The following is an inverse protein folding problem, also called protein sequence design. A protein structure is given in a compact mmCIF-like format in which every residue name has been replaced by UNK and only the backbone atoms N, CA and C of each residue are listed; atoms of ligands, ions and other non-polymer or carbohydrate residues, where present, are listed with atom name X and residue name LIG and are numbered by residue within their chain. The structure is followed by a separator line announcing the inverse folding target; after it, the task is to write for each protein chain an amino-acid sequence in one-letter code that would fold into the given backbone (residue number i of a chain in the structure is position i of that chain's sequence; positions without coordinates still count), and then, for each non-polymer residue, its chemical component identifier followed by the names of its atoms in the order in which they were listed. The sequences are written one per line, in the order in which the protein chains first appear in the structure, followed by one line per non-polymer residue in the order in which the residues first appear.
data_IF_472955628354
#
_entry.id   IF_472955628354
#
_cell.length_a   1.000
_cell.length_b   1.000
_cell.length_c   1.000
_cell.angle_alpha   90.00
_cell.angle_beta   90.00
_cell.angle_gamma   90.00
#
_symmetry.space_group_name_H-M   'P 1'
#
loop_
_entity.id
_entity.type
_entity.pdbx_description
1 polymer ?
2 water ?
#
# COMPACT_ATOMS: atom_id res chain seq x y z
N UNK A 1 -15.30 -7.99 4.18
CA UNK A 1 -14.01 -7.32 4.47
C UNK A 1 -14.12 -5.86 4.86
N UNK A 2 -13.66 -5.43 6.03
CA UNK A 2 -13.60 -4.03 6.39
C UNK A 2 -12.20 -3.58 6.85
N UNK A 3 -11.80 -2.43 6.33
CA UNK A 3 -10.44 -1.91 6.42
C UNK A 3 -10.41 -0.50 6.99
N UNK A 4 -9.44 -0.12 7.81
CA UNK A 4 -9.31 1.31 8.12
C UNK A 4 -8.67 2.08 6.97
N UNK A 5 -9.06 3.34 6.80
CA UNK A 5 -8.42 4.24 5.86
C UNK A 5 -6.96 4.46 6.24
N UNK A 6 -6.10 4.42 5.23
CA UNK A 6 -4.66 4.57 5.38
C UNK A 6 -4.22 5.63 4.36
N UNK A 7 -3.53 6.68 4.79
CA UNK A 7 -2.92 7.56 3.78
C UNK A 7 -1.95 6.74 2.94
N UNK A 8 -1.84 7.01 1.65
CA UNK A 8 -0.99 6.27 0.73
C UNK A 8 0.48 6.16 1.11
N UNK A 9 1.04 7.24 1.68
CA UNK A 9 2.38 7.17 2.24
C UNK A 9 2.47 6.15 3.37
N UNK A 10 1.49 6.19 4.29
CA UNK A 10 1.52 5.30 5.44
C UNK A 10 1.32 3.85 5.00
N UNK A 11 0.52 3.57 3.99
CA UNK A 11 0.52 2.23 3.40
C UNK A 11 1.88 1.90 2.78
N UNK A 12 2.49 2.79 2.03
CA UNK A 12 3.82 2.54 1.45
C UNK A 12 4.82 2.14 2.52
N UNK A 13 4.87 2.94 3.60
CA UNK A 13 5.86 2.73 4.66
C UNK A 13 5.58 1.49 5.47
N UNK A 14 4.31 1.15 5.75
CA UNK A 14 4.02 -0.07 6.48
C UNK A 14 4.22 -1.34 5.66
N UNK A 15 4.06 -1.30 4.34
CA UNK A 15 4.15 -2.54 3.56
C UNK A 15 5.58 -3.07 3.52
N UNK A 16 5.72 -4.39 3.43
CA UNK A 16 7.05 -4.96 3.20
C UNK A 16 7.58 -4.60 1.82
N UNK A 17 6.70 -4.67 0.81
CA UNK A 17 7.16 -4.54 -0.56
C UNK A 17 6.11 -3.82 -1.39
N UNK A 18 6.57 -2.96 -2.29
CA UNK A 18 5.71 -2.08 -3.07
C UNK A 18 6.22 -2.13 -4.51
N UNK A 19 5.39 -2.52 -5.46
CA UNK A 19 5.78 -2.74 -6.84
C UNK A 19 4.69 -2.17 -7.77
N UNK A 20 5.07 -1.86 -8.99
CA UNK A 20 4.12 -1.69 -10.09
C UNK A 20 4.09 -2.98 -10.91
N UNK A 21 2.92 -3.52 -11.22
CA UNK A 21 2.83 -4.88 -11.71
C UNK A 21 1.62 -5.15 -12.57
N UNK A 22 1.74 -6.16 -13.44
CA UNK A 22 0.55 -6.67 -14.11
C UNK A 22 0.48 -8.19 -13.92
N UNK A 23 -0.76 -8.65 -13.89
CA UNK A 23 -1.02 -10.06 -13.61
C UNK A 23 -1.16 -10.76 -14.96
N UNK A 24 -0.46 -11.86 -15.12
CA UNK A 24 -0.28 -12.59 -16.37
C UNK A 24 -1.11 -13.87 -16.40
N UNK A 25 -1.14 -14.58 -15.27
CA UNK A 25 -2.04 -15.70 -15.12
C UNK A 25 -2.43 -15.94 -13.65
N UNK A 26 -3.44 -16.79 -13.52
CA UNK A 26 -4.04 -17.09 -12.24
C UNK A 26 -4.32 -18.58 -12.03
N UNK A 27 -3.90 -19.14 -10.89
CA UNK A 27 -4.46 -20.43 -10.49
C UNK A 27 -4.63 -20.53 -8.98
N UNK A 28 -5.47 -21.46 -8.56
CA UNK A 28 -5.69 -21.74 -7.15
C UNK A 28 -4.63 -22.73 -6.70
N UNK A 29 -3.97 -22.43 -5.58
CA UNK A 29 -2.95 -23.32 -5.06
C UNK A 29 -3.23 -23.67 -3.59
N UNK A 30 -2.58 -24.75 -3.17
CA UNK A 30 -2.48 -25.16 -1.78
C UNK A 30 -1.27 -24.47 -1.16
N UNK A 31 -1.46 -23.69 -0.11
CA UNK A 31 -0.31 -22.93 0.43
C UNK A 31 0.23 -23.49 1.73
N UNK A 32 -0.09 -24.71 2.09
CA UNK A 32 0.34 -25.34 3.33
C UNK A 32 -0.88 -25.62 4.21
N UNK A 33 -0.63 -26.10 5.42
CA UNK A 33 -1.73 -26.32 6.36
C UNK A 33 -1.71 -25.24 7.42
N UNK A 34 -2.87 -24.84 7.92
CA UNK A 34 -2.93 -23.91 9.03
C UNK A 34 -2.56 -24.61 10.34
N UNK A 35 -2.77 -23.95 11.47
CA UNK A 35 -2.39 -24.44 12.78
C UNK A 35 -3.17 -25.69 13.15
N UNK A 36 -4.38 -25.87 12.63
CA UNK A 36 -5.19 -27.05 12.86
C UNK A 36 -4.95 -28.17 11.87
N UNK A 37 -3.99 -28.03 10.96
CA UNK A 37 -3.71 -29.06 9.97
C UNK A 37 -4.64 -28.98 8.76
N UNK A 38 -5.33 -27.86 8.57
CA UNK A 38 -6.21 -27.71 7.41
C UNK A 38 -5.53 -26.89 6.32
N UNK A 39 -5.57 -27.43 5.10
CA UNK A 39 -4.99 -26.77 3.94
C UNK A 39 -5.40 -25.30 3.83
N UNK A 40 -4.49 -24.47 3.34
CA UNK A 40 -4.78 -23.06 3.12
C UNK A 40 -4.85 -22.77 1.61
N UNK A 41 -6.05 -22.52 1.12
CA UNK A 41 -6.27 -22.27 -0.30
C UNK A 41 -5.97 -20.83 -0.66
N UNK A 42 -5.15 -20.58 -1.68
CA UNK A 42 -4.93 -19.21 -2.12
C UNK A 42 -5.06 -19.10 -3.64
N UNK A 43 -5.39 -17.91 -4.14
CA UNK A 43 -5.14 -17.58 -5.54
C UNK A 43 -3.67 -17.17 -5.71
N UNK A 44 -3.01 -17.73 -6.70
CA UNK A 44 -1.66 -17.36 -7.07
C UNK A 44 -1.71 -16.56 -8.37
N UNK A 45 -1.45 -15.26 -8.30
CA UNK A 45 -1.30 -14.51 -9.55
C UNK A 45 0.17 -14.55 -9.97
N UNK A 46 0.40 -15.02 -11.19
CA UNK A 46 1.70 -14.83 -11.83
C UNK A 46 1.77 -13.41 -12.37
N UNK A 47 2.81 -12.66 -12.06
CA UNK A 47 2.89 -11.28 -12.50
C UNK A 47 4.17 -10.97 -13.30
N UNK A 48 4.12 -9.86 -14.03
CA UNK A 48 5.31 -9.18 -14.53
C UNK A 48 5.57 -7.99 -13.60
N UNK A 49 6.64 -8.00 -12.82
CA UNK A 49 7.05 -6.80 -12.09
C UNK A 49 7.54 -5.74 -13.07
N UNK A 50 6.88 -4.60 -13.14
CA UNK A 50 7.38 -3.49 -13.95
C UNK A 50 8.45 -2.73 -13.18
N UNK A 51 8.25 -2.56 -11.87
CA UNK A 51 9.23 -1.79 -11.10
C UNK A 51 9.04 -2.10 -9.62
N UNK A 52 10.13 -2.27 -8.89
CA UNK A 52 10.05 -2.35 -7.43
C UNK A 52 10.46 -1.04 -6.78
N UNK A 53 9.63 -0.52 -5.88
CA UNK A 53 9.91 0.75 -5.23
C UNK A 53 10.54 0.51 -3.86
N UNK A 54 10.30 -0.65 -3.27
CA UNK A 54 10.86 -0.99 -1.98
C UNK A 54 10.58 -2.47 -1.72
N UNK A 55 11.34 -3.07 -0.81
CA UNK A 55 11.24 -4.49 -0.53
C UNK A 55 12.57 -5.20 -0.69
N UNK A 56 12.61 -6.49 -0.36
CA UNK A 56 13.76 -7.33 -0.66
C UNK A 56 14.19 -7.25 -2.12
N UNK A 57 15.45 -7.52 -2.46
CA UNK A 57 15.90 -7.16 -3.80
C UNK A 57 15.54 -8.18 -4.86
N UNK A 58 15.19 -9.39 -4.48
CA UNK A 58 14.64 -10.39 -5.38
C UNK A 58 13.27 -10.00 -5.92
N UNK A 59 13.15 -9.89 -7.22
CA UNK A 59 11.96 -9.51 -7.93
C UNK A 59 10.74 -10.34 -7.50
N UNK A 60 9.57 -9.70 -7.46
CA UNK A 60 8.33 -10.43 -7.22
C UNK A 60 7.91 -11.15 -8.49
N UNK A 61 7.66 -12.45 -8.43
CA UNK A 61 7.06 -13.15 -9.55
C UNK A 61 5.64 -13.65 -9.28
N UNK A 62 5.27 -13.85 -8.03
CA UNK A 62 3.95 -14.35 -7.67
C UNK A 62 3.33 -13.51 -6.56
N UNK A 63 2.03 -13.25 -6.72
CA UNK A 63 1.25 -12.54 -5.71
C UNK A 63 0.12 -13.46 -5.25
N UNK A 64 -0.02 -13.67 -3.95
CA UNK A 64 -1.04 -14.62 -3.46
C UNK A 64 -2.16 -13.85 -2.76
N UNK A 65 -3.36 -14.41 -2.69
CA UNK A 65 -4.49 -13.71 -2.08
C UNK A 65 -5.64 -14.68 -1.85
N UNK A 66 -6.54 -14.35 -0.92
CA UNK A 66 -7.65 -15.26 -0.62
C UNK A 66 -8.52 -15.43 -1.86
N UNK A 67 -9.11 -16.60 -2.02
CA UNK A 67 -10.09 -16.86 -3.06
C UNK A 67 -11.23 -15.86 -3.14
N UNK A 68 -11.69 -15.35 -1.99
CA UNK A 68 -12.87 -14.50 -2.01
C UNK A 68 -12.68 -13.16 -1.34
N UNK A 69 -13.29 -12.12 -1.89
CA UNK A 69 -13.44 -10.83 -1.24
C UNK A 69 -14.20 -10.90 0.08
N UNK A 70 -15.01 -11.93 0.32
CA UNK A 70 -15.68 -12.13 1.60
C UNK A 70 -14.70 -12.22 2.76
N UNK A 71 -13.50 -12.77 2.54
CA UNK A 71 -12.47 -12.71 3.56
C UNK A 71 -11.29 -11.84 3.10
N UNK A 72 -11.54 -10.79 2.33
CA UNK A 72 -10.57 -9.80 1.92
C UNK A 72 -9.62 -10.25 0.82
N UNK A 73 -9.94 -11.28 0.03
CA UNK A 73 -9.20 -11.55 -1.19
C UNK A 73 -9.33 -10.40 -2.20
N UNK A 74 -8.32 -10.26 -3.04
CA UNK A 74 -8.15 -9.23 -4.02
C UNK A 74 -8.35 -9.80 -5.43
N UNK A 75 -9.07 -9.09 -6.29
CA UNK A 75 -9.16 -9.40 -7.70
C UNK A 75 -8.18 -8.59 -8.55
N UNK A 76 -7.34 -9.21 -9.35
CA UNK A 76 -6.51 -8.51 -10.32
C UNK A 76 -7.02 -8.90 -11.71
N UNK A 77 -7.10 -7.95 -12.62
CA UNK A 77 -7.60 -8.24 -13.96
C UNK A 77 -6.48 -8.89 -14.76
N UNK A 78 -6.53 -10.20 -14.89
CA UNK A 78 -5.41 -10.93 -15.48
C UNK A 78 -5.43 -10.76 -17.00
N UNK A 79 -4.32 -10.90 -17.68
CA UNK A 79 -4.34 -10.99 -19.14
C UNK A 79 -3.46 -9.88 -19.69
N UNK A 80 -2.43 -9.58 -18.89
CA UNK A 80 -1.43 -8.59 -19.21
C UNK A 80 -1.96 -7.17 -19.25
N UNK A 81 -3.19 -6.94 -18.87
CA UNK A 81 -3.85 -5.66 -19.07
C UNK A 81 -3.58 -4.75 -17.88
N UNK A 82 -4.49 -4.68 -16.91
CA UNK A 82 -4.42 -3.58 -15.96
C UNK A 82 -3.10 -3.61 -15.19
N UNK A 83 -2.44 -2.47 -15.10
CA UNK A 83 -1.32 -2.30 -14.19
C UNK A 83 -1.78 -1.71 -12.86
N UNK A 84 -1.17 -2.20 -11.80
CA UNK A 84 -1.49 -1.81 -10.44
C UNK A 84 -0.23 -1.40 -9.67
N UNK A 85 -0.41 -0.38 -8.84
CA UNK A 85 0.54 -0.16 -7.73
C UNK A 85 0.08 -1.11 -6.63
N UNK A 86 0.96 -1.98 -6.16
CA UNK A 86 0.57 -3.00 -5.19
C UNK A 86 1.54 -2.98 -4.00
N UNK A 87 1.00 -2.71 -2.83
CA UNK A 87 1.77 -2.78 -1.60
C UNK A 87 1.26 -3.92 -0.73
N UNK A 88 2.16 -4.68 -0.11
CA UNK A 88 1.77 -5.87 0.60
C UNK A 88 2.89 -6.54 1.37
N UNK A 89 2.57 -7.75 1.85
CA UNK A 89 3.45 -8.53 2.67
C UNK A 89 4.47 -9.30 1.82
N UNK A 90 5.74 -9.20 2.18
CA UNK A 90 6.76 -10.02 1.49
C UNK A 90 6.95 -11.38 2.17
N UNK A 91 6.86 -12.47 1.41
CA UNK A 91 7.05 -13.80 1.94
C UNK A 91 8.48 -14.27 1.71
N UNK A 92 9.28 -13.44 1.06
CA UNK A 92 10.60 -13.89 0.58
C UNK A 92 10.39 -14.62 -0.74
N UNK A 93 11.49 -14.83 -1.48
CA UNK A 93 11.46 -15.79 -2.58
C UNK A 93 10.66 -15.28 -3.77
N UNK A 94 10.60 -13.96 -3.95
CA UNK A 94 9.80 -13.36 -5.00
C UNK A 94 8.29 -13.57 -4.87
N UNK A 95 7.79 -13.79 -3.67
CA UNK A 95 6.37 -13.96 -3.41
C UNK A 95 5.84 -12.83 -2.51
N UNK A 96 4.60 -12.41 -2.79
CA UNK A 96 3.92 -11.50 -1.87
C UNK A 96 2.50 -11.99 -1.62
N UNK A 97 1.95 -11.47 -0.52
CA UNK A 97 0.55 -11.74 -0.17
C UNK A 97 -0.21 -10.45 0.06
N UNK A 98 -1.38 -10.31 -0.57
CA UNK A 98 -2.19 -9.12 -0.44
C UNK A 98 -3.61 -9.41 0.03
N UNK A 99 -4.17 -8.44 0.74
CA UNK A 99 -5.55 -8.43 1.18
C UNK A 99 -6.13 -7.09 0.73
N UNK A 100 -7.45 -6.97 0.72
CA UNK A 100 -8.12 -5.74 0.34
C UNK A 100 -7.81 -4.55 1.24
N UNK A 101 -7.27 -4.70 2.44
CA UNK A 101 -6.84 -3.60 3.26
C UNK A 101 -5.43 -3.10 2.93
N UNK A 102 -4.74 -3.79 2.04
CA UNK A 102 -3.45 -3.34 1.53
C UNK A 102 -3.67 -2.20 0.54
N UNK A 103 -2.63 -1.50 0.14
CA UNK A 103 -2.79 -0.44 -0.87
C UNK A 103 -2.63 -1.03 -2.26
N UNK A 104 -3.76 -1.17 -2.97
CA UNK A 104 -3.80 -1.75 -4.30
C UNK A 104 -4.74 -0.93 -5.20
N UNK A 105 -4.14 -0.15 -6.10
CA UNK A 105 -4.87 0.77 -6.97
C UNK A 105 -4.31 0.63 -8.39
N UNK A 106 -5.16 0.73 -9.39
CA UNK A 106 -4.72 0.83 -10.78
C UNK A 106 -3.65 1.89 -10.94
N UNK A 107 -2.57 1.56 -11.65
CA UNK A 107 -1.45 2.46 -11.89
C UNK A 107 -1.88 3.81 -12.46
N UNK A 108 -2.81 3.84 -13.40
CA UNK A 108 -3.20 5.07 -14.05
C UNK A 108 -4.12 5.96 -13.24
N UNK A 109 -4.55 5.55 -12.05
CA UNK A 109 -5.41 6.39 -11.22
C UNK A 109 -4.59 7.16 -10.19
N UNK A 110 -3.29 6.88 -10.09
CA UNK A 110 -2.44 7.64 -9.16
C UNK A 110 -2.21 9.08 -9.62
N UNK A 111 -2.13 10.03 -8.70
CA UNK A 111 -1.70 11.37 -9.05
C UNK A 111 -0.23 11.35 -9.45
N UNK A 112 0.19 12.28 -10.31
CA UNK A 112 1.60 12.47 -10.63
C UNK A 112 2.48 12.48 -9.39
N UNK A 113 2.12 13.20 -8.34
CA UNK A 113 2.94 13.27 -7.13
C UNK A 113 2.96 11.97 -6.35
N UNK A 114 1.83 11.27 -6.28
CA UNK A 114 1.85 9.92 -5.72
C UNK A 114 2.90 9.07 -6.42
N UNK A 115 2.83 8.99 -7.75
CA UNK A 115 3.75 8.18 -8.54
C UNK A 115 5.20 8.58 -8.26
N UNK A 116 5.49 9.87 -8.45
CA UNK A 116 6.84 10.39 -8.20
C UNK A 116 7.29 10.10 -6.79
N UNK A 117 6.39 10.20 -5.80
CA UNK A 117 6.76 10.06 -4.41
C UNK A 117 7.11 8.63 -4.02
N UNK A 118 6.69 7.67 -4.82
CA UNK A 118 7.11 6.28 -4.69
C UNK A 118 8.62 6.07 -4.80
N UNK A 119 9.35 6.91 -5.52
CA UNK A 119 10.77 6.75 -5.77
C UNK A 119 11.72 7.19 -4.68
N UNK A 120 11.37 8.06 -3.75
CA UNK A 120 12.34 8.43 -2.70
C UNK A 120 11.73 9.27 -1.59
N UNK A 121 10.70 10.02 -1.93
CA UNK A 121 10.08 10.97 -1.03
C UNK A 121 9.21 10.36 0.06
N UNK A 122 8.38 9.36 -0.24
CA UNK A 122 7.58 8.71 0.79
C UNK A 122 8.50 8.02 1.80
N UNK A 123 9.56 7.39 1.29
CA UNK A 123 10.59 6.78 2.10
C UNK A 123 11.20 7.74 3.11
N UNK A 124 11.36 9.01 2.79
CA UNK A 124 11.74 10.07 3.71
C UNK A 124 10.80 10.32 4.88
N UNK A 125 9.62 9.70 4.92
CA UNK A 125 8.68 9.89 6.01
C UNK A 125 8.31 8.57 6.65
N UNK A 126 9.10 7.50 6.38
CA UNK A 126 8.73 6.23 6.99
C UNK A 126 9.11 6.14 8.46
N UNK A 127 9.70 7.16 9.08
CA UNK A 127 9.81 7.17 10.53
C UNK A 127 8.69 8.00 11.15
N UNK A 128 7.84 8.55 10.32
CA UNK A 128 6.77 9.44 10.77
C UNK A 128 5.49 8.62 10.96
N UNK A 129 4.51 9.15 11.68
CA UNK A 129 3.21 8.51 11.74
C UNK A 129 2.16 9.45 11.13
N UNK A 130 1.34 8.92 10.23
CA UNK A 130 0.24 9.75 9.72
C UNK A 130 -1.02 9.36 10.49
N UNK A 131 -1.57 10.33 11.20
CA UNK A 131 -2.69 10.09 12.10
C UNK A 131 -3.96 10.73 11.54
N UNK A 132 -5.02 9.94 11.44
CA UNK A 132 -6.26 10.50 10.88
C UNK A 132 -6.97 11.36 11.92
N UNK A 133 -7.46 12.53 11.52
CA UNK A 133 -8.33 13.35 12.36
C UNK A 133 -9.79 13.02 12.05
N UNK A 134 -10.36 12.11 12.84
CA UNK A 134 -11.77 11.74 12.71
C UNK A 134 -12.68 12.96 12.67
N UNK A 135 -12.53 13.89 13.60
CA UNK A 135 -13.33 15.11 13.58
C UNK A 135 -12.70 16.26 14.34
N UNK A 136 -12.70 17.46 13.76
CA UNK A 136 -12.39 18.66 14.55
C UNK A 136 -13.29 18.57 15.79
N UNK A 137 -12.71 18.70 16.99
CA UNK A 137 -11.30 19.03 17.11
C UNK A 137 -10.39 17.88 17.50
N UNK A 138 -9.23 17.82 16.85
CA UNK A 138 -8.28 16.74 17.03
C UNK A 138 -6.86 17.25 17.31
N UNK A 139 -5.97 16.35 17.72
CA UNK A 139 -4.61 16.76 18.02
C UNK A 139 -3.62 15.61 17.89
N UNK A 140 -2.32 15.92 17.89
CA UNK A 140 -1.33 14.85 17.85
C UNK A 140 -0.54 14.83 19.16
N UNK A 141 -0.04 13.68 19.55
CA UNK A 141 0.76 13.61 20.78
C UNK A 141 2.23 13.89 20.46
N UNK A 142 2.76 13.03 19.61
CA UNK A 142 4.21 12.99 19.36
C UNK A 142 4.56 13.93 18.22
N UNK A 143 5.75 14.50 18.24
CA UNK A 143 6.25 15.40 17.23
C UNK A 143 6.46 14.82 15.84
N UNK A 144 6.67 13.51 15.76
CA UNK A 144 6.82 12.78 14.52
C UNK A 144 5.49 12.29 13.95
N UNK A 145 4.42 13.03 14.19
CA UNK A 145 3.09 12.68 13.68
C UNK A 145 2.63 13.79 12.74
N UNK A 146 2.06 13.45 11.60
CA UNK A 146 1.32 14.45 10.83
C UNK A 146 -0.17 14.11 11.01
N UNK A 147 -0.96 15.16 11.01
CA UNK A 147 -2.41 15.01 11.21
C UNK A 147 -3.10 15.06 9.87
N UNK A 148 -3.73 13.95 9.50
CA UNK A 148 -4.38 13.85 8.19
C UNK A 148 -5.78 14.44 8.23
N UNK A 149 -5.95 15.59 7.59
CA UNK A 149 -7.15 16.40 7.70
C UNK A 149 -8.18 16.12 6.60
N UNK A 150 -7.89 15.27 5.62
CA UNK A 150 -8.71 15.21 4.41
C UNK A 150 -10.17 14.91 4.73
N UNK A 151 -10.39 13.93 5.58
CA UNK A 151 -11.71 13.56 6.07
C UNK A 151 -12.53 14.73 6.60
N UNK A 152 -11.96 15.51 7.52
CA UNK A 152 -12.67 16.56 8.22
C UNK A 152 -12.84 17.84 7.40
N UNK A 153 -12.09 17.99 6.31
CA UNK A 153 -12.22 19.18 5.48
C UNK A 153 -12.85 18.88 4.12
N UNK A 154 -12.80 17.63 3.65
CA UNK A 154 -13.24 17.36 2.29
C UNK A 154 -14.36 16.33 2.23
N UNK A 155 -14.44 15.46 3.23
CA UNK A 155 -15.38 14.36 3.27
C UNK A 155 -14.88 13.15 2.48
N UNK A 156 -13.68 13.22 1.92
CA UNK A 156 -13.11 12.15 1.14
C UNK A 156 -11.78 11.72 1.75
N UNK A 157 -11.49 10.43 1.65
CA UNK A 157 -10.29 9.86 2.24
C UNK A 157 -9.16 9.86 1.21
N UNK A 158 -9.50 10.18 -0.03
CA UNK A 158 -8.50 10.41 -1.07
C UNK A 158 -8.46 11.89 -1.41
N UNK A 159 -8.46 12.75 -0.39
CA UNK A 159 -8.53 14.19 -0.60
C UNK A 159 -7.21 14.84 -1.00
N UNK A 160 -7.03 16.10 -0.61
CA UNK A 160 -5.89 16.92 -0.99
C UNK A 160 -4.57 16.40 -0.44
N UNK A 161 -4.54 16.01 0.84
CA UNK A 161 -3.31 15.53 1.45
C UNK A 161 -2.88 14.18 0.89
N UNK A 162 -3.85 13.31 0.63
CA UNK A 162 -3.59 11.98 0.10
C UNK A 162 -3.04 12.05 -1.32
N UNK A 163 -3.59 12.98 -2.12
CA UNK A 163 -3.10 13.13 -3.49
C UNK A 163 -1.79 13.88 -3.62
N UNK A 164 -1.49 14.86 -2.77
CA UNK A 164 -0.39 15.78 -3.06
C UNK A 164 0.63 15.95 -1.94
N UNK A 165 0.38 15.37 -0.77
CA UNK A 165 1.24 15.65 0.38
C UNK A 165 1.93 14.41 0.90
N UNK A 166 3.15 14.57 1.38
CA UNK A 166 3.83 13.51 2.10
C UNK A 166 4.27 14.08 3.45
N UNK A 167 4.31 13.21 4.44
CA UNK A 167 4.71 13.54 5.79
C UNK A 167 6.19 13.20 6.00
N UNK A 168 7.02 14.23 6.08
CA UNK A 168 8.47 14.08 5.97
C UNK A 168 9.11 14.41 7.31
N UNK A 169 10.08 13.60 7.72
CA UNK A 169 10.74 13.81 8.99
C UNK A 169 11.91 14.79 8.90
N UNK A 170 11.93 15.78 9.79
CA UNK A 170 12.92 16.83 9.73
C UNK A 170 14.07 16.56 10.70
N UNK A 171 15.13 17.37 10.57
CA UNK A 171 16.13 17.34 11.65
C UNK A 171 15.43 17.91 12.88
N UNK A 172 15.07 17.09 13.84
CA UNK A 172 14.63 17.41 15.18
C UNK A 172 13.84 16.20 15.67
N UNK A 173 13.60 15.28 14.71
CA UNK A 173 12.74 14.13 14.95
C UNK A 173 11.27 14.46 14.71
N UNK A 174 10.97 15.68 14.27
CA UNK A 174 9.56 16.08 14.12
C UNK A 174 9.18 15.86 12.66
N UNK A 175 7.89 15.64 12.42
CA UNK A 175 7.44 15.51 11.03
C UNK A 175 6.42 16.56 10.67
N UNK A 176 6.28 16.80 9.37
CA UNK A 176 5.37 17.81 8.84
C UNK A 176 4.98 17.50 7.40
N UNK A 177 3.81 17.97 7.00
CA UNK A 177 3.30 17.80 5.65
C UNK A 177 4.06 18.70 4.67
N UNK A 178 4.44 18.20 3.51
CA UNK A 178 5.10 18.97 2.46
C UNK A 178 4.47 18.62 1.12
N UNK A 179 4.42 19.50 0.13
CA UNK A 179 3.67 19.20 -1.09
C UNK A 179 4.53 18.73 -2.24
N UNK A 180 5.80 18.42 -1.99
CA UNK A 180 6.71 17.99 -3.06
C UNK A 180 7.27 19.23 -3.76
N UNK A 181 8.57 19.44 -3.63
CA UNK A 181 9.15 20.74 -3.98
C UNK A 181 9.44 20.85 -5.47
N UNK A 182 8.76 21.77 -6.14
CA UNK A 182 8.97 22.09 -7.54
C UNK A 182 8.29 21.09 -8.47
#
# INVERSE_FOLDING_TARGET
CSCSPVHPQQAFCNADVVIRAKAVSEKEVDSGNDIYGNPIKRIQYEIKQIKMFKGPEKDIEFIYTAPSSAVCGVSLDVGGKKEYLIAGKAEGDGKMHITLCDFIVPWDTLSTTQKKSLNHRYQMGCECKITRCPMIPCYISSPDECLWMDWVTEKNINGHQAKFFACIKRSDGSCAWYRGAAPPKQEFLDIEDP
#
